data_IF_357976950225
#
_entry.id   IF_357976950225
#
_cell.length_a   1.000
_cell.length_b   1.000
_cell.length_c   1.000
_cell.angle_alpha   90.00
_cell.angle_beta   90.00
_cell.angle_gamma   90.00
#
_symmetry.space_group_name_H-M   'P 1'
#
loop_
_entity.id
_entity.type
_entity.pdbx_description
1 polymer ?
#
# COMPACT_ATOMS: atom_id res chain seq x y z
N UNK A 1 6.70 -16.09 10.05
CA UNK A 1 5.92 -16.83 8.75
C UNK A 1 7.37 -17.24 7.57
N UNK A 2 6.03 -18.30 7.05
CA UNK A 2 7.13 -19.25 5.85
C UNK A 2 6.99 -18.10 4.98
N UNK A 3 7.60 -17.45 4.75
CA UNK A 3 8.00 -16.86 3.60
C UNK A 3 7.40 -16.75 1.92
N UNK A 4 7.70 -18.43 1.92
CA UNK A 4 7.59 -18.93 0.40
C UNK A 4 5.55 -18.92 0.59
N UNK A 5 5.09 -19.70 1.64
CA UNK A 5 3.51 -19.12 1.62
C UNK A 5 3.29 -18.31 1.55
N UNK A 6 3.87 -17.03 2.38
CA UNK A 6 3.19 -15.59 2.61
C UNK A 6 3.15 -14.95 1.00
N UNK A 7 4.33 -14.66 0.43
CA UNK A 7 4.69 -14.75 -1.16
C UNK A 7 3.21 -15.12 -1.92
N UNK A 8 3.21 -16.56 -1.96
CA UNK A 8 1.57 -16.64 -2.20
C UNK A 8 0.68 -16.06 -2.69
N UNK A 9 0.47 -15.98 -0.65
CA UNK A 9 -0.53 -15.29 -0.39
C UNK A 9 -0.87 -13.99 -0.95
N UNK A 10 0.20 -13.53 -0.83
CA UNK A 10 -0.19 -11.93 -1.46
C UNK A 10 -0.08 -11.72 -2.85
N UNK A 11 0.36 -12.79 -3.71
CA UNK A 11 0.57 -13.27 -5.30
C UNK A 11 -1.24 -13.43 -5.24
N UNK A 12 -1.58 -14.11 -4.82
CA UNK A 12 -3.35 -14.75 -4.95
C UNK A 12 -4.24 -13.54 -4.80
N UNK A 13 -3.80 -12.85 -3.44
CA UNK A 13 -4.44 -11.41 -3.20
C UNK A 13 -4.66 -10.66 -4.62
N UNK A 14 -2.99 -10.25 -4.94
CA UNK A 14 -3.20 -9.01 -6.10
C UNK A 14 -3.75 -9.90 -7.04
N UNK A 15 -3.70 -10.70 -7.98
CA UNK A 15 -4.47 -11.52 -8.36
C UNK A 15 -5.98 -11.51 -8.87
N UNK A 16 -6.83 -11.39 -7.93
CA UNK A 16 -7.93 -11.54 -7.27
C UNK A 16 -8.60 -9.80 -6.83
N UNK A 17 -7.22 -8.73 -6.74
CA UNK A 17 -7.35 -7.72 -6.82
C UNK A 17 -7.52 -7.00 -8.54
N UNK A 18 -7.28 -7.92 -9.45
CA UNK A 18 -7.32 -7.51 -10.80
C UNK A 18 -5.89 -6.49 -11.26
N UNK A 19 -4.89 -7.16 -10.21
CA UNK A 19 -3.61 -6.81 -10.70
C UNK A 19 -2.76 -7.50 -11.87
N UNK A 20 -2.42 -6.78 -12.85
CA UNK A 20 -2.03 -7.53 -14.59
C UNK A 20 -0.96 -6.56 -14.90
N UNK A 21 0.13 -7.24 -16.27
CA UNK A 21 0.95 -6.49 -16.81
C UNK A 21 0.61 -5.17 -17.03
N UNK A 22 1.23 -4.18 -16.99
CA UNK A 22 1.01 -3.15 -17.27
C UNK A 22 0.64 -1.93 -16.70
N UNK A 23 0.17 -2.80 -15.04
CA UNK A 23 -0.49 -2.02 -14.33
C UNK A 23 1.08 -1.57 -13.23
N UNK A 24 0.24 -0.30 -12.43
CA UNK A 24 1.79 0.01 -11.61
C UNK A 24 1.34 -0.03 -9.89
N UNK A 25 1.70 -0.76 -9.14
CA UNK A 25 1.10 -0.95 -7.72
C UNK A 25 2.45 0.10 -6.57
N UNK A 26 1.86 0.83 -5.73
CA UNK A 26 2.51 1.14 -4.70
C UNK A 26 2.33 0.56 -2.84
N UNK A 27 3.31 -0.08 -2.75
CA UNK A 27 3.12 -0.29 -1.32
C UNK A 27 3.29 0.38 -0.21
N UNK A 28 2.73 0.47 0.63
CA UNK A 28 2.22 2.00 1.32
C UNK A 28 2.52 1.09 2.70
N UNK A 29 3.86 1.73 3.54
CA UNK A 29 3.85 1.29 4.72
C UNK A 29 4.88 2.78 6.19
N UNK A 30 4.93 2.11 6.83
CA UNK A 30 5.04 3.26 7.93
C UNK A 30 6.28 2.87 8.88
N UNK A 31 6.78 3.21 9.32
CA UNK A 31 8.32 3.20 10.18
C UNK A 31 9.30 1.78 9.71
N UNK A 32 9.54 0.55 10.88
CA UNK A 32 9.57 -0.18 10.75
C UNK A 32 8.37 -1.37 10.56
N UNK A 33 7.10 -1.37 10.17
CA UNK A 33 5.99 -2.03 10.50
C UNK A 33 6.07 -2.61 8.92
N UNK A 34 5.67 -4.43 9.32
CA UNK A 34 5.38 -4.75 7.78
C UNK A 34 6.33 -4.97 6.48
N UNK A 35 7.46 -4.65 7.42
CA UNK A 35 8.40 -4.41 5.98
C UNK A 35 8.33 -5.94 5.19
N UNK A 36 7.69 -6.46 5.93
CA UNK A 36 7.67 -8.31 5.53
C UNK A 36 6.48 -8.39 4.29
N UNK A 37 5.15 -7.26 4.65
CA UNK A 37 4.23 -7.38 4.18
C UNK A 37 5.26 -6.80 2.39
N UNK A 38 5.81 -5.72 2.79
CA UNK A 38 6.42 -5.18 1.32
C UNK A 38 7.18 -5.90 0.74
N UNK A 39 7.99 -6.84 0.70
CA UNK A 39 9.06 -7.44 0.44
C UNK A 39 8.00 -8.22 -0.22
N UNK A 40 6.65 -9.39 0.27
CA UNK A 40 6.14 -10.30 -0.45
C UNK A 40 4.94 -9.54 -1.68
N UNK A 41 4.43 -8.14 -1.43
CA UNK A 41 3.58 -7.67 -2.43
C UNK A 41 4.47 -7.22 -3.36
N UNK A 42 5.69 -6.65 -3.51
CA UNK A 42 6.24 -5.96 -4.44
C UNK A 42 7.17 -7.85 -5.88
N UNK A 43 7.44 -8.30 -4.75
CA UNK A 43 7.28 -9.58 -5.32
C UNK A 43 6.22 -10.16 -6.01
N UNK A 44 4.91 -10.41 -5.68
CA UNK A 44 3.89 -10.79 -6.18
C UNK A 44 3.71 -9.89 -7.47
N UNK A 45 4.03 -8.77 -7.24
CA UNK A 45 3.85 -7.27 -8.51
C UNK A 45 4.51 -7.92 -9.62
N UNK A 46 5.73 -8.24 -9.31
CA UNK A 46 6.86 -8.76 -10.43
C UNK A 46 6.64 -10.03 -10.99
N UNK A 47 5.95 -10.80 -10.08
CA UNK A 47 5.60 -12.33 -10.77
C UNK A 47 4.15 -11.59 -11.68
N UNK A 48 3.37 -10.88 -11.43
CA UNK A 48 2.43 -10.40 -12.55
C UNK A 48 2.59 -9.99 -13.75
N UNK A 49 3.81 -9.11 -13.94
CA UNK A 49 4.03 -8.65 -15.09
C UNK A 49 4.30 -7.12 -14.64
N UNK A 50 3.39 -6.90 -13.45
CA UNK A 50 3.52 -5.82 -13.06
C UNK A 50 4.42 -4.61 -12.42
N UNK A 51 4.66 -2.87 -12.88
CA UNK A 51 5.59 -2.57 -12.13
C UNK A 51 5.03 -1.90 -10.25
N UNK A 52 6.24 -1.74 -9.78
CA UNK A 52 5.95 -1.37 -8.40
C UNK A 52 6.93 -1.06 -7.55
N UNK A 53 6.87 -0.05 -6.58
CA UNK A 53 7.45 0.70 -5.80
C UNK A 53 7.13 1.03 -4.60
N UNK A 54 8.46 0.51 -3.20
CA UNK A 54 7.20 1.22 -2.29
C UNK A 54 7.91 2.20 -1.62
N UNK A 55 6.97 3.00 -0.97
CA UNK A 55 6.55 4.28 -0.48
C UNK A 55 6.81 3.94 1.11
N UNK A 56 7.44 4.80 1.59
CA UNK A 56 7.79 4.68 3.37
C UNK A 56 7.32 5.58 3.67
N UNK A 57 6.62 6.30 5.00
CA UNK A 57 6.32 6.78 5.72
C UNK A 57 6.97 6.91 7.04
N UNK A 58 7.48 7.85 7.57
CA UNK A 58 8.04 7.87 8.86
C UNK A 58 6.93 7.22 9.97
N UNK A 59 7.79 6.54 10.95
CA UNK A 59 6.43 6.01 12.08
C UNK A 59 5.78 6.85 12.80
N UNK A 60 4.44 6.16 13.14
CA UNK A 60 3.61 7.42 14.02
C UNK A 60 4.32 7.96 15.20
N UNK A 61 3.58 9.23 15.59
CA UNK A 61 4.14 9.66 16.66
C UNK A 61 3.52 8.81 18.30
N UNK A 62 2.98 8.46 17.81
CA UNK A 62 2.62 7.32 19.20
C UNK A 62 2.18 5.94 18.69
N UNK A 63 1.63 5.07 19.55
CA UNK A 63 1.60 3.66 18.75
C UNK A 63 -0.13 3.89 18.86
N UNK A 64 -0.86 4.74 19.49
CA UNK A 64 -2.21 5.11 19.60
C UNK A 64 -2.25 5.50 18.12
N UNK A 65 -1.69 6.24 17.58
CA UNK A 65 -1.83 7.28 16.42
C UNK A 65 -1.63 5.98 15.17
N UNK A 66 -0.77 4.84 15.72
CA UNK A 66 -1.16 3.78 14.49
C UNK A 66 -2.47 3.11 13.95
N UNK A 67 -3.29 3.14 14.56
CA UNK A 67 -4.79 2.87 14.36
C UNK A 67 -5.60 4.41 14.19
N UNK A 68 -5.19 5.29 14.67
CA UNK A 68 -6.21 6.18 14.55
C UNK A 68 -6.41 6.59 13.13
N UNK A 69 -8.07 6.32 13.52
CA UNK A 69 -9.06 6.54 12.01
C UNK A 69 -8.79 8.00 11.45
N UNK A 70 -8.42 7.84 10.20
CA UNK A 70 -8.46 9.37 9.99
C UNK A 70 -6.99 9.98 9.76
N UNK A 71 -5.95 9.58 10.47
CA UNK A 71 -4.75 9.61 10.60
C UNK A 71 -3.85 8.92 9.61
N UNK A 72 -3.38 9.51 7.97
CA UNK A 72 -2.62 8.80 7.52
C UNK A 72 -0.99 8.81 7.51
N UNK A 73 -1.33 9.74 8.06
CA UNK A 73 0.26 10.36 7.88
C UNK A 73 0.49 10.68 6.99
N UNK A 74 -0.03 11.36 5.62
CA UNK A 74 -0.05 11.68 4.35
C UNK A 74 -0.47 13.80 4.22
N UNK A 75 -0.96 13.63 5.44
CA UNK A 75 -1.68 15.04 5.44
C UNK A 75 -1.37 16.61 4.97
N UNK A 76 0.51 16.46 5.48
CA UNK A 76 1.36 17.22 5.16
C UNK A 76 2.15 16.69 3.95
N UNK A 77 1.87 15.79 3.09
CA UNK A 77 3.09 15.39 2.39
C UNK A 77 2.03 15.40 0.93
N UNK A 78 1.72 16.63 0.38
CA UNK A 78 0.90 16.60 -0.71
C UNK A 78 1.42 15.59 -1.78
N UNK A 79 2.84 15.55 -2.05
CA UNK A 79 3.69 15.07 -3.32
C UNK A 79 3.38 13.46 -3.28
N UNK A 80 3.78 12.84 -2.08
CA UNK A 80 2.96 11.19 -2.02
C UNK A 80 1.17 11.06 -2.40
N UNK A 81 0.73 12.09 -1.76
CA UNK A 81 -0.66 11.42 -1.96
C UNK A 81 -0.66 11.79 -3.80
N UNK A 82 0.09 12.79 -4.41
CA UNK A 82 0.01 12.63 -5.80
C UNK A 82 0.59 11.74 -6.79
N UNK A 83 1.47 11.12 -5.75
CA UNK A 83 2.52 9.33 -6.18
C UNK A 83 1.43 8.65 -6.12
N UNK A 84 0.75 8.72 -5.17
CA UNK A 84 -0.36 7.22 -4.95
C UNK A 84 -1.55 7.34 -6.27
N UNK A 85 -1.76 9.06 -6.33
CA UNK A 85 -3.13 9.04 -7.32
C UNK A 85 -2.47 8.78 -8.73
N UNK A 86 -0.87 8.40 -9.08
CA UNK A 86 -1.01 8.20 -10.39
C UNK A 86 -0.57 6.30 -10.60
N UNK A 87 -1.23 5.69 -9.20
CA UNK A 87 -0.44 4.45 -9.75
C UNK A 87 -2.34 3.40 -10.18
N UNK A 88 -2.09 2.32 -10.44
CA UNK A 88 -3.44 1.75 -10.33
C UNK A 88 -4.00 1.20 -9.28
N UNK A 89 -2.94 0.67 -8.08
CA UNK A 89 -3.48 0.65 -6.94
C UNK A 89 -2.62 0.70 -5.77
N UNK A 90 -2.79 0.77 -4.50
CA UNK A 90 -2.17 1.04 -3.34
C UNK A 90 -2.62 -0.06 -2.51
N UNK A 91 -1.33 -0.89 -2.31
CA UNK A 91 -1.13 -1.98 -1.07
C UNK A 91 -0.71 -1.13 0.44
N UNK A 92 -2.17 -0.84 0.82
CA UNK A 92 -2.28 -0.01 2.24
C UNK A 92 -1.72 -0.83 3.57
N UNK A 93 -0.68 -1.02 3.92
CA UNK A 93 -0.05 -1.46 5.14
C UNK A 93 0.14 -0.37 6.35
N UNK A 94 -0.52 0.77 6.44
CA UNK A 94 -0.35 1.76 7.29
C UNK A 94 -1.99 2.09 8.11
N UNK A 95 -2.92 1.42 7.47
CA UNK A 95 -4.41 1.87 7.91
C UNK A 95 -4.78 3.66 7.76
N UNK A 96 -4.60 3.65 6.42
CA UNK A 96 -5.38 4.84 5.65
C UNK A 96 -6.51 5.38 5.72
N UNK A 97 -7.84 4.39 6.59
CA UNK A 97 -8.64 4.29 6.04
C UNK A 97 -9.77 5.48 6.77
N UNK A 98 -10.72 6.14 6.41
CA UNK A 98 -11.36 7.16 6.06
C UNK A 98 -10.99 8.46 6.26
N UNK A 99 -9.54 8.24 6.38
CA UNK A 99 -8.79 9.88 5.54
C UNK A 99 -8.88 10.42 4.34
N UNK A 100 -8.84 11.72 4.71
CA UNK A 100 -8.98 12.90 3.50
C UNK A 100 -7.94 11.99 2.21
N UNK A 101 -6.85 11.95 2.48
CA UNK A 101 -6.33 11.70 1.56
C UNK A 101 -6.42 10.38 0.20
N UNK A 102 -6.74 9.16 1.31
CA UNK A 102 -7.50 7.79 0.96
C UNK A 102 -8.64 8.44 -0.10
N UNK A 103 -9.63 9.20 0.07
CA UNK A 103 -10.74 9.70 -0.18
C UNK A 103 -10.13 10.06 -1.57
N UNK A 104 -8.90 11.05 -1.56
CA UNK A 104 -8.45 11.73 -2.79
C UNK A 104 -7.72 10.75 -4.33
N UNK A 105 -7.18 9.84 -2.92
CA UNK A 105 -6.64 8.45 -3.57
C UNK A 105 -7.57 8.03 -5.07
N UNK A 106 -8.61 7.07 -4.35
CA UNK A 106 -9.48 6.41 -4.77
C UNK A 106 -10.63 7.64 -5.71
N UNK A 107 -10.71 8.74 -5.59
CA UNK A 107 -11.41 9.68 -6.70
C UNK A 107 -10.48 9.64 -7.58
N UNK A 108 -9.28 9.90 -7.79
CA UNK A 108 -8.54 9.70 -9.00
C UNK A 108 -8.17 8.42 -9.73
N UNK A 109 -9.50 7.38 -9.41
CA UNK A 109 -9.51 6.02 -9.53
C UNK A 109 -8.49 4.94 -9.36
N UNK A 110 -7.66 5.26 -8.62
CA UNK A 110 -6.75 4.34 -7.72
C UNK A 110 -7.32 3.47 -7.05
N UNK A 111 -7.41 2.31 -7.07
CA UNK A 111 -7.45 1.20 -6.20
C UNK A 111 -6.89 0.72 -4.81
N UNK A 112 -7.50 0.76 -3.48
CA UNK A 112 -6.80 0.55 -2.40
C UNK A 112 -7.15 -0.73 -1.82
N UNK A 113 -6.01 -1.54 -1.75
CA UNK A 113 -5.92 -2.95 -0.91
C UNK A 113 -5.51 -2.45 0.79
N UNK A 114 -6.05 -2.79 1.81
CA UNK A 114 -5.84 -2.86 2.74
C UNK A 114 -4.93 -4.32 3.51
N UNK A 115 -4.27 -4.11 3.98
CA UNK A 115 -3.48 -5.08 4.36
C UNK A 115 -2.82 -5.07 5.85
N UNK A 116 -3.67 -5.02 7.01
CA UNK A 116 -3.00 -4.65 8.10
C UNK A 116 -3.17 -6.02 9.34
#
# INVERSE_FOLDING_TARGET
MDQNLFNEICLQQLTLSGVHEGETVAVLTRGAERAEYADAFLWAVQKLGAQGFHLRLPSPASASGAWAVGDSGLAHNRLAVEALKSVDMVVDCTFLLFSPEQFEIQAAGTRILTAV
#
